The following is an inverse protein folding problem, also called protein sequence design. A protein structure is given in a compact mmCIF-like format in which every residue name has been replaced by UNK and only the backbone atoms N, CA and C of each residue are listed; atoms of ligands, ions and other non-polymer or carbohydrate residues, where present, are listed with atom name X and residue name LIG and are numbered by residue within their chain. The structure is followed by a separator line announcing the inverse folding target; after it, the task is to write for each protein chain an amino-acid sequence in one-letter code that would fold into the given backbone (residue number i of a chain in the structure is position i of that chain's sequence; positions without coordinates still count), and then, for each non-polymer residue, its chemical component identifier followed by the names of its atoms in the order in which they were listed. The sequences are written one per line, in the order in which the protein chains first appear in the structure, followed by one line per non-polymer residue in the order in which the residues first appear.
data_IF_625611838838
#
_entry.id   IF_625611838838
#
_cell.length_a   1.000
_cell.length_b   1.000
_cell.length_c   1.000
_cell.angle_alpha   90.00
_cell.angle_beta   90.00
_cell.angle_gamma   90.00
#
_symmetry.space_group_name_H-M   'P 1'
#
loop_
_entity.id
_entity.type
_entity.pdbx_description
1 polymer ?
#
# COMPACT_ATOMS: atom_id res chain seq x y z
N UNK A 1 -12.02 18.25 -2.09
CA UNK A 1 -13.39 17.28 -1.35
C UNK A 1 -13.39 17.25 0.02
N UNK A 2 -13.36 17.38 0.83
CA UNK A 2 -13.01 16.91 2.69
C UNK A 2 -13.47 15.06 2.14
N UNK A 3 -12.28 14.51 3.27
CA UNK A 3 -11.94 13.27 3.07
C UNK A 3 -12.59 12.70 4.41
N UNK A 4 -13.51 12.18 4.66
CA UNK A 4 -13.92 11.40 5.93
C UNK A 4 -13.19 10.19 6.43
N UNK A 5 -12.50 10.17 7.74
CA UNK A 5 -12.20 9.13 8.14
C UNK A 5 -13.30 7.72 8.26
N UNK A 6 -12.74 6.61 8.17
CA UNK A 6 -13.20 5.54 7.88
C UNK A 6 -13.44 4.94 9.00
N UNK A 7 -14.60 4.60 9.40
CA UNK A 7 -14.58 3.81 10.79
C UNK A 7 -13.95 2.57 10.16
N UNK A 8 -13.08 1.25 10.99
CA UNK A 8 -12.58 0.22 10.34
C UNK A 8 -14.20 -0.61 10.23
N UNK A 9 -14.25 -1.72 9.68
CA UNK A 9 -15.01 -3.13 10.11
C UNK A 9 -15.11 -3.84 10.79
N UNK A 10 -13.89 -3.92 11.48
CA UNK A 10 -14.02 -4.59 12.67
C UNK A 10 -14.63 -3.54 14.04
N UNK A 11 -15.05 -3.00 14.16
CA UNK A 11 -16.14 -2.05 14.63
C UNK A 11 -17.30 -2.62 14.81
N UNK A 12 -18.19 -3.09 13.61
CA UNK A 12 -19.07 -3.57 13.68
C UNK A 12 -19.20 -5.49 14.20
N UNK A 13 -18.08 -5.70 14.41
CA UNK A 13 -17.72 -7.29 14.36
C UNK A 13 -18.19 -7.38 16.10
N UNK A 14 -17.69 -5.85 16.77
CA UNK A 14 -17.49 -6.20 18.35
C UNK A 14 -18.93 -5.98 18.64
N UNK A 15 -20.12 -5.37 17.91
CA UNK A 15 -21.14 -5.19 18.26
C UNK A 15 -21.84 -5.93 18.98
N UNK A 16 -21.96 -6.94 18.34
CA UNK A 16 -23.05 -7.97 19.60
C UNK A 16 -23.20 -9.53 18.97
N UNK A 17 -22.61 -10.53 19.35
CA UNK A 17 -22.62 -11.80 18.76
C UNK A 17 -23.80 -11.99 18.42
N UNK A 18 -24.91 -11.78 19.29
CA UNK A 18 -26.71 -12.55 18.58
C UNK A 18 -26.69 -12.30 17.60
N UNK A 19 -25.92 -11.59 16.17
CA UNK A 19 -26.23 -10.53 15.16
C UNK A 19 -25.42 -11.21 14.24
N UNK A 20 -25.07 -12.51 14.45
CA UNK A 20 -23.99 -12.99 13.57
C UNK A 20 -24.81 -12.72 11.98
N UNK A 21 -25.95 -12.73 11.59
CA UNK A 21 -26.40 -12.45 10.19
C UNK A 21 -26.58 -11.52 10.25
N UNK A 22 -26.54 -10.62 10.65
CA UNK A 22 -26.45 -8.91 10.61
C UNK A 22 -24.96 -8.40 10.36
N UNK A 23 -23.71 -9.19 11.10
CA UNK A 23 -22.33 -9.11 10.70
C UNK A 23 -22.42 -9.10 9.18
N UNK A 24 -22.71 -10.53 8.69
CA UNK A 24 -23.00 -11.29 7.51
C UNK A 24 -23.38 -9.85 6.34
N UNK A 25 -24.47 -9.40 6.73
CA UNK A 25 -24.90 -8.16 6.08
C UNK A 25 -24.30 -6.81 5.83
N UNK A 26 -23.89 -6.96 6.86
CA UNK A 26 -23.00 -5.49 7.26
C UNK A 26 -22.30 -5.78 6.28
N UNK A 27 -21.10 -6.69 6.09
CA UNK A 27 -20.09 -6.92 5.09
C UNK A 27 -20.32 -7.06 3.82
N UNK A 28 -21.52 -7.39 3.56
CA UNK A 28 -22.02 -7.47 2.41
C UNK A 28 -22.68 -5.87 1.67
N UNK A 29 -22.75 -5.01 2.64
CA UNK A 29 -23.04 -3.94 2.42
C UNK A 29 -22.09 -2.81 2.50
N UNK A 30 -20.53 -3.54 2.83
CA UNK A 30 -19.41 -2.64 2.60
C UNK A 30 -18.89 -2.55 0.91
N UNK A 31 -19.06 -1.09 0.83
CA UNK A 31 -18.93 -0.70 -0.47
C UNK A 31 -17.31 -0.36 -0.35
N UNK A 32 -17.25 -0.61 0.33
CA UNK A 32 -15.30 -0.17 0.05
C UNK A 32 -14.69 -0.74 -0.99
N UNK A 33 -13.87 -0.24 -1.80
CA UNK A 33 -13.02 -0.99 -3.15
C UNK A 33 -12.44 -2.06 -2.23
N UNK A 34 -12.28 -3.01 -2.58
CA UNK A 34 -11.16 -4.16 -2.21
C UNK A 34 -9.80 -3.86 -3.36
N UNK A 35 -8.58 -3.98 -2.89
CA UNK A 35 -7.49 -3.68 -3.83
C UNK A 35 -6.85 -4.47 -4.29
N UNK A 36 -7.61 -5.84 -3.99
CA UNK A 36 -7.49 -6.93 -4.78
C UNK A 36 -8.13 -7.00 -6.11
N UNK A 37 -9.50 -6.38 -6.28
CA UNK A 37 -9.83 -7.12 -7.01
C UNK A 37 -10.02 -5.52 -8.47
N UNK A 38 -9.10 -4.44 -8.01
CA UNK A 38 -8.68 -3.44 -8.99
C UNK A 38 -8.33 -4.00 -9.73
N UNK A 39 -7.78 -3.56 -11.49
CA UNK A 39 -7.47 -4.00 -12.61
C UNK A 39 -6.18 -2.72 -12.24
N UNK A 40 -4.88 -3.32 -13.21
CA UNK A 40 -3.61 -2.55 -13.10
C UNK A 40 -3.28 -1.01 -13.19
N UNK A 41 -4.29 -0.54 -13.85
CA UNK A 41 -4.30 0.77 -14.27
C UNK A 41 -5.51 1.67 -12.90
N UNK A 42 -6.39 0.63 -12.67
CA UNK A 42 -6.96 1.36 -11.02
C UNK A 42 -6.03 1.33 -10.24
N UNK A 43 -5.58 -0.01 -9.69
CA UNK A 43 -4.63 0.04 -8.46
C UNK A 43 -2.93 1.49 -8.50
N UNK A 44 -2.67 1.14 -9.59
CA UNK A 44 -1.77 2.50 -10.25
C UNK A 44 -2.19 3.50 -9.83
N UNK A 45 -3.09 4.13 -10.40
CA UNK A 45 -3.58 5.68 -10.15
C UNK A 45 -4.08 5.91 -8.40
N UNK A 46 -4.20 4.23 -8.00
CA UNK A 46 -4.85 4.51 -6.40
C UNK A 46 -3.07 5.14 -5.44
N UNK A 47 -2.16 4.33 -6.11
CA UNK A 47 -0.71 4.62 -5.50
C UNK A 47 -0.61 6.28 -5.89
N UNK A 48 -0.65 6.13 -7.12
CA UNK A 48 -0.02 7.49 -7.61
C UNK A 48 -0.56 8.96 -6.58
N UNK A 49 -1.97 8.56 -6.40
CA UNK A 49 -2.78 9.38 -5.96
C UNK A 49 -2.79 9.61 -4.35
N UNK A 50 -2.30 8.00 -4.03
CA UNK A 50 -2.27 8.46 -2.54
C UNK A 50 -0.35 8.88 -1.92
N UNK A 51 0.68 8.60 -2.60
CA UNK A 51 2.01 9.43 -2.49
C UNK A 51 1.62 10.88 -2.82
N UNK A 52 1.12 11.54 -4.37
CA UNK A 52 0.74 12.74 -4.05
C UNK A 52 -0.04 13.07 -3.09
N UNK A 53 -1.13 12.76 -2.55
CA UNK A 53 -1.80 13.45 -0.93
C UNK A 53 -0.60 13.80 -0.06
N UNK A 54 -0.23 12.76 -0.07
CA UNK A 54 1.34 12.31 1.16
C UNK A 54 2.02 13.67 0.71
N UNK A 55 2.16 14.23 -0.08
CA UNK A 55 3.20 15.21 -0.51
C UNK A 55 4.16 15.41 -1.47
N UNK A 56 4.49 14.26 -2.38
CA UNK A 56 5.77 13.75 -2.95
C UNK A 56 4.92 14.20 -4.83
N UNK A 57 5.81 15.08 -5.14
CA UNK A 57 5.74 15.16 -6.99
C UNK A 57 6.22 13.82 -7.43
N UNK A 58 5.09 13.11 -8.23
CA UNK A 58 6.06 12.20 -9.21
C UNK A 58 6.32 12.41 -10.51
N UNK A 59 7.49 11.78 -11.24
CA UNK A 59 8.51 12.21 -12.32
C UNK A 59 7.81 11.04 -13.22
N UNK A 60 7.84 10.39 -12.65
CA UNK A 60 7.83 8.86 -13.21
C UNK A 60 6.76 7.35 -13.10
N UNK A 61 5.75 6.93 -13.74
CA UNK A 61 5.76 5.93 -13.34
C UNK A 61 5.78 4.57 -14.52
N UNK A 62 5.89 3.72 -14.08
CA UNK A 62 6.52 2.76 -15.35
C UNK A 62 5.53 1.17 -14.34
N UNK A 63 4.63 0.26 -15.48
CA UNK A 63 4.40 -0.78 -14.80
C UNK A 63 5.39 -2.00 -14.45
N UNK A 64 6.00 -2.61 -13.78
CA UNK A 64 6.67 -3.66 -13.33
C UNK A 64 6.07 -4.93 -13.99
N UNK A 65 7.07 -6.21 -14.18
CA UNK A 65 6.93 -7.12 -15.11
C UNK A 65 5.94 -8.09 -13.89
N UNK A 66 5.57 -7.54 -12.70
CA UNK A 66 4.87 -8.67 -12.30
C UNK A 66 3.10 -7.98 -11.83
N UNK A 67 3.11 -7.03 -12.61
CA UNK A 67 1.96 -6.48 -12.28
C UNK A 67 2.06 -5.37 -11.50
N UNK A 68 3.40 -5.46 -10.47
CA UNK A 68 3.35 -4.02 -9.71
C UNK A 68 3.52 -2.71 -10.48
N UNK A 69 3.77 -1.36 -9.95
CA UNK A 69 4.01 -0.45 -9.94
C UNK A 69 5.57 0.63 -9.38
N UNK A 70 6.54 1.04 -10.32
CA UNK A 70 7.49 1.53 -10.19
C UNK A 70 7.03 2.76 -10.34
N UNK A 71 7.37 4.01 -9.25
CA UNK A 71 7.30 5.34 -9.17
C UNK A 71 8.39 5.97 -8.62
N UNK A 72 9.02 6.86 -9.50
CA UNK A 72 10.03 7.56 -9.19
C UNK A 72 9.36 9.06 -9.12
N UNK A 73 9.31 9.74 -7.71
CA UNK A 73 9.05 11.01 -7.08
C UNK A 73 9.83 11.55 -6.66
N UNK A 74 9.78 12.97 -5.99
CA UNK A 74 10.74 13.85 -5.66
C UNK A 74 9.36 14.44 -4.23
N UNK A 75 10.17 14.43 -3.06
CA UNK A 75 10.04 15.51 -2.11
C UNK A 75 10.47 16.43 -2.17
N UNK A 76 9.81 17.56 -2.42
CA UNK A 76 10.28 19.08 -2.37
C UNK A 76 10.58 19.76 -1.42
N UNK A 77 10.61 19.06 -0.11
CA UNK A 77 11.11 19.02 1.29
C UNK A 77 12.44 19.54 1.23
N UNK A 78 12.76 21.26 1.78
CA UNK A 78 14.18 21.54 1.73
C UNK A 78 14.77 20.83 2.66
N UNK A 79 15.74 20.07 2.48
CA UNK A 79 17.08 19.25 3.38
C UNK A 79 16.75 18.04 3.43
N UNK A 80 15.28 17.75 3.56
CA UNK A 80 14.61 16.21 4.13
C UNK A 80 14.08 16.02 2.87
N UNK A 81 13.88 16.40 1.30
CA UNK A 81 13.40 16.04 0.80
C UNK A 81 14.54 15.45 -0.52
N UNK A 82 13.61 14.81 -1.91
CA UNK A 82 15.24 14.52 -2.83
C UNK A 82 14.00 13.51 -3.61
N UNK A 83 15.22 12.84 -4.17
CA UNK A 83 14.39 11.80 -5.28
C UNK A 83 14.19 10.41 -4.16
N UNK A 84 12.75 9.84 -4.61
CA UNK A 84 11.88 8.81 -3.65
C UNK A 84 12.07 7.96 -5.00
N UNK A 85 11.94 6.20 -4.62
CA UNK A 85 11.42 5.19 -5.57
C UNK A 85 10.75 4.32 -4.64
N UNK A 86 9.25 4.72 -5.38
CA UNK A 86 8.39 4.04 -4.53
C UNK A 86 8.31 2.66 -5.45
N UNK A 87 7.86 1.15 -5.09
CA UNK A 87 7.37 0.05 -5.88
C UNK A 87 6.55 -0.43 -5.15
N UNK A 88 5.06 -0.88 -5.33
CA UNK A 88 4.28 -1.48 -5.09
C UNK A 88 3.82 -2.94 -5.82
N UNK A 89 3.51 -3.71 -4.94
CA UNK A 89 3.05 -5.35 -5.37
C UNK A 89 2.29 -5.16 -4.84
N UNK A 90 0.77 -5.36 -5.65
CA UNK A 90 -0.12 -6.34 -5.13
C UNK A 90 -0.55 -8.20 -5.32
N UNK A 91 0.11 -8.35 -4.07
CA UNK A 91 0.53 -9.65 -3.97
C UNK A 91 -0.26 -10.20 -2.78
N UNK A 92 -0.61 -11.65 -2.96
CA UNK A 92 -1.22 -12.21 -1.30
C UNK A 92 -0.40 -13.00 -0.70
N UNK A 93 0.58 -13.44 -1.13
CA UNK A 93 1.75 -14.02 -0.74
C UNK A 93 2.62 -13.37 0.35
N UNK A 94 3.59 -13.88 1.46
CA UNK A 94 4.72 -12.73 1.98
C UNK A 94 5.15 -12.24 0.81
N UNK A 95 5.94 -11.42 0.85
CA UNK A 95 7.16 -10.65 0.60
C UNK A 95 8.46 -10.59 1.07
N UNK A 96 9.33 -11.44 0.18
CA UNK A 96 10.71 -11.77 0.77
C UNK A 96 11.93 -10.86 0.74
N UNK A 97 13.02 -11.08 1.04
CA UNK A 97 13.86 -10.24 1.04
C UNK A 97 14.20 -9.69 -0.64
N UNK A 98 14.13 -10.75 -1.40
CA UNK A 98 14.27 -10.83 -3.02
C UNK A 98 13.56 -8.92 -3.36
N UNK A 99 12.29 -8.92 -2.91
CA UNK A 99 11.65 -7.41 -3.30
C UNK A 99 12.18 -6.27 -3.14
N UNK A 100 13.08 -5.88 -1.51
CA UNK A 100 13.79 -5.50 -0.64
C UNK A 100 14.75 -4.68 -1.61
N UNK A 101 15.81 -5.87 -2.10
CA UNK A 101 16.82 -5.78 -2.17
C UNK A 101 16.46 -5.47 -3.87
N UNK A 102 15.46 -5.15 -4.88
CA UNK A 102 15.90 -4.94 -6.22
C UNK A 102 15.07 -3.22 -5.76
N UNK A 103 14.30 -3.23 -4.92
CA UNK A 103 13.84 -1.98 -4.86
C UNK A 103 14.90 -0.84 -4.48
N UNK A 104 16.27 -2.23 -3.67
CA UNK A 104 17.48 -0.89 -3.32
C UNK A 104 18.16 -0.84 -4.19
N UNK A 105 18.46 -1.68 -5.09
CA UNK A 105 19.24 -1.52 -6.39
C UNK A 105 18.36 -0.52 -7.17
N UNK A 106 16.74 -0.82 -7.36
CA UNK A 106 16.33 0.54 -8.61
C UNK A 106 17.15 2.13 -8.34
N UNK A 107 17.21 2.14 -6.23
CA UNK A 107 17.33 3.82 -5.66
C UNK A 107 18.58 3.91 -6.00
N UNK A 108 19.82 2.71 -6.03
CA UNK A 108 21.10 3.18 -6.19
C UNK A 108 21.03 3.80 -7.78
N UNK A 109 20.52 2.92 -8.47
CA UNK A 109 20.53 3.03 -10.42
C UNK A 109 19.65 4.53 -10.91
N UNK A 110 18.67 5.02 -9.76
CA UNK A 110 17.93 6.19 -9.93
C UNK A 110 18.94 7.40 -9.02
N UNK A 111 19.46 7.20 -8.32
CA UNK A 111 20.48 8.28 -7.17
C UNK A 111 19.21 8.57 -6.33
N UNK A 112 18.15 7.62 -5.84
CA UNK A 112 17.37 8.14 -4.97
C UNK A 112 17.90 7.94 -3.11
N UNK A 113 17.46 8.99 -2.37
CA UNK A 113 17.90 9.03 -1.03
C UNK A 113 16.98 8.36 -0.20
N UNK A 114 15.66 7.87 -0.93
CA UNK A 114 14.75 7.19 -0.21
C UNK A 114 13.73 6.39 -0.96
N UNK A 115 13.60 4.44 -0.41
CA UNK A 115 12.93 3.99 -1.09
C UNK A 115 11.66 3.50 -0.30
N UNK A 116 10.58 3.32 -0.95
CA UNK A 116 9.58 2.93 -0.05
C UNK A 116 8.79 1.75 -1.39
N UNK A 117 8.84 0.20 -0.66
CA UNK A 117 7.91 -0.52 -0.61
C UNK A 117 6.67 -0.72 -0.28
N UNK A 118 5.54 -0.59 -0.68
CA UNK A 118 4.26 -0.98 -0.29
C UNK A 118 3.53 -2.02 -1.15
N UNK A 119 3.17 -3.06 0.07
CA UNK A 119 2.47 -4.20 -0.70
C UNK A 119 0.76 -4.64 -0.05
N UNK A 120 0.22 -5.26 -0.52
CA UNK A 120 -1.31 -5.61 -0.19
C UNK A 120 -0.90 -7.11 0.77
N UNK A 121 0.23 -7.12 0.55
CA UNK A 121 0.47 -8.24 1.58
C UNK A 121 1.36 -8.27 3.05
N UNK A 122 2.34 -8.82 3.15
CA UNK A 122 3.05 -8.34 4.12
C UNK A 122 4.86 -8.94 4.32
N UNK A 123 5.73 -8.79 5.19
CA UNK A 123 6.86 -8.91 4.86
C UNK A 123 7.04 -10.27 5.45
N UNK A 124 7.94 -11.13 5.27
CA UNK A 124 8.91 -11.44 6.01
C UNK A 124 10.61 -10.89 6.95
N UNK A 125 10.66 -11.95 7.82
CA UNK A 125 11.89 -10.98 8.70
C UNK A 125 12.65 -10.57 8.08
N UNK A 126 13.25 -11.60 7.10
CA UNK A 126 14.49 -11.15 6.28
C UNK A 126 14.34 -10.10 5.73
N UNK A 127 13.44 -9.60 4.94
CA UNK A 127 12.95 -8.17 4.79
C UNK A 127 12.94 -7.03 5.32
N UNK A 128 12.35 -6.84 6.70
CA UNK A 128 12.84 -6.22 7.54
C UNK A 128 14.10 -6.04 8.34
N UNK A 129 14.83 -6.96 7.98
CA UNK A 129 16.25 -7.03 8.79
C UNK A 129 17.29 -6.48 7.39
N UNK A 130 16.80 -6.93 6.32
CA UNK A 130 17.85 -6.51 5.35
C UNK A 130 17.45 -4.36 5.12
N UNK A 131 16.04 -4.36 5.33
CA UNK A 131 15.41 -2.73 5.29
C UNK A 131 16.02 -1.71 6.39
N UNK A 132 16.10 -2.50 7.64
CA UNK A 132 16.51 -1.40 8.63
C UNK A 132 18.09 -0.95 9.10
N UNK A 133 19.04 -1.18 8.41
CA UNK A 133 20.18 0.01 8.29
C UNK A 133 20.22 0.72 6.79
N UNK A 134 18.81 0.94 6.00
CA UNK A 134 18.94 1.59 4.69
C UNK A 134 17.67 2.68 4.91
N UNK A 135 17.82 3.78 4.09
CA UNK A 135 16.61 4.52 4.11
C UNK A 135 15.58 4.08 2.52
N UNK A 136 14.94 3.02 3.76
CA UNK A 136 13.67 2.14 3.00
C UNK A 136 12.98 1.96 3.78
N UNK A 137 11.58 2.45 3.19
CA UNK A 137 10.27 2.25 4.24
C UNK A 137 9.63 1.18 3.54
N UNK A 138 8.85 0.16 4.51
CA UNK A 138 7.89 -0.97 3.97
C UNK A 138 6.61 -1.12 4.65
N UNK A 139 5.80 -0.86 3.81
CA UNK A 139 4.37 -0.72 3.93
C UNK A 139 3.67 -1.83 3.73
N UNK A 140 2.92 -2.34 4.78
CA UNK A 140 2.43 -3.81 4.30
C UNK A 140 0.80 -3.71 4.17
N UNK A 141 0.34 -4.16 3.88
CA UNK A 141 -1.35 -3.65 3.45
C UNK A 141 -1.81 -3.10 4.40
N UNK A 142 -1.69 -4.06 6.02
CA UNK A 142 -2.69 -2.96 7.07
C UNK A 142 -1.91 -1.49 7.00
N UNK A 143 -0.27 -1.29 6.74
CA UNK A 143 -0.26 0.36 6.70
C UNK A 143 -0.83 0.96 5.50
N UNK A 144 -0.96 0.22 4.36
CA UNK A 144 -0.96 0.92 3.15
C UNK A 144 -2.53 1.06 3.67
N UNK A 145 -3.33 0.62 3.75
CA UNK A 145 -4.57 0.59 4.52
C UNK A 145 -5.15 2.25 5.80
N UNK A 146 -4.33 1.81 6.36
CA UNK A 146 -4.05 2.97 7.64
C UNK A 146 -3.42 4.63 6.85
N UNK A 147 -2.78 4.30 5.87
CA UNK A 147 -2.31 5.47 5.05
C UNK A 147 -3.33 6.35 4.22
N UNK A 148 -4.17 4.94 3.29
CA UNK A 148 -4.96 5.35 2.75
C UNK A 148 -6.28 6.35 3.43
N UNK A 149 -6.73 5.43 4.63
CA UNK A 149 -7.54 6.39 5.57
C UNK A 149 -6.90 7.54 6.17
N UNK A 150 -6.26 7.62 6.47
CA UNK A 150 -5.12 8.96 6.80
C UNK A 150 -5.85 10.33 6.38
N UNK A 151 -5.80 9.67 4.52
CA UNK A 151 -6.09 10.78 3.58
C UNK A 151 -7.40 11.15 2.91
N UNK A 152 -8.58 10.14 3.47
CA UNK A 152 -9.28 9.54 3.35
C UNK A 152 -10.48 8.61 2.25
N UNK A 153 -9.37 7.83 1.87
CA UNK A 153 -9.36 7.04 0.91
C UNK A 153 -9.67 5.61 1.68
N UNK A 154 -10.82 5.10 1.69
CA UNK A 154 -11.49 3.78 1.69
C UNK A 154 -11.05 2.87 0.85
N UNK A 155 -10.61 1.88 1.33
CA UNK A 155 -10.56 0.83 1.04
C UNK A 155 -10.45 -0.78 2.10
N UNK A 156 -10.63 -2.04 1.19
CA UNK A 156 -10.00 -3.32 1.80
C UNK A 156 -9.29 -3.81 1.06
N UNK A 157 -8.64 -5.04 2.04
CA UNK A 157 -7.75 -5.82 1.20
C UNK A 157 -9.22 -7.55 1.67
N UNK A 158 -9.45 -8.01 0.55
CA UNK A 158 -9.88 -9.43 0.87
C UNK A 158 -8.82 -10.84 -0.38
N UNK A 159 -8.93 -11.15 -0.12
CA UNK A 159 -7.68 -12.24 -0.39
C UNK A 159 -8.52 -13.38 -0.81
N UNK A 160 -8.13 -13.48 -2.35
CA UNK A 160 -9.57 -14.23 -2.93
C UNK A 160 -9.53 -15.56 -2.99
N UNK A 161 -8.52 -15.89 -2.19
CA UNK A 161 -8.41 -17.68 -1.84
C UNK A 161 -8.98 -18.04 -0.32
N UNK A 162 -9.48 -16.90 0.44
CA UNK A 162 -9.87 -16.90 1.95
C UNK A 162 -10.67 -17.99 2.45
N UNK A 163 -11.60 -18.36 1.29
CA UNK A 163 -12.66 -18.68 1.35
C UNK A 163 -12.41 -20.51 0.60
N UNK A 164 -11.97 -20.93 0.02
CA UNK A 164 -11.74 -22.37 -0.76
C UNK A 164 -11.28 -23.23 0.38
#
# INVERSE_FOLDING_TARGET
SELQPVKPVVEFNMVDKRFVEQSDILTDLDNRPNLMELNPFEFENLISNLFRLVGFESKLTRSSRDGGIDVVAYDPRPLLGGKVVIQAKRYKNVVGVSAVRDLYGTMINEGASKGILVTTSHYGPDAYDFAKDKPIELLDGGALLYLLNQHGIEAKIIFPDEFN
#
